data_IF_272952113615
#
_entry.id   IF_272952113615
#
_cell.length_a   1.000
_cell.length_b   1.000
_cell.length_c   1.000
_cell.angle_alpha   90.00
_cell.angle_beta   90.00
_cell.angle_gamma   90.00
#
_symmetry.space_group_name_H-M   'P 1'
#
loop_
_entity.id
_entity.type
_entity.pdbx_description
1 polymer ?
#
# COMPACT_ATOMS: atom_id res chain seq x y z
N UNK A 1 -65.00 30.81 68.96
CA UNK A 1 -64.52 31.41 68.50
C UNK A 1 -62.85 31.64 68.16
N UNK A 2 -62.13 30.58 68.74
CA UNK A 2 -60.80 30.92 68.90
C UNK A 2 -60.44 29.38 68.45
N UNK A 3 -60.19 28.79 67.40
CA UNK A 3 -60.08 27.73 66.55
C UNK A 3 -59.57 28.20 64.88
N UNK A 4 -60.09 29.38 64.47
CA UNK A 4 -59.89 30.17 63.22
C UNK A 4 -59.21 30.89 62.86
N UNK A 5 -58.56 31.46 63.83
CA UNK A 5 -57.06 32.72 63.44
C UNK A 5 -55.74 32.04 63.77
N UNK A 6 -55.56 30.39 63.73
CA UNK A 6 -54.19 30.44 63.51
C UNK A 6 -53.89 29.61 62.87
N UNK A 7 -54.92 29.18 61.55
CA UNK A 7 -54.64 28.62 60.05
C UNK A 7 -53.98 29.28 59.25
N UNK A 8 -54.08 31.14 59.59
CA UNK A 8 -53.72 31.68 57.86
C UNK A 8 -52.22 32.41 58.25
N UNK A 9 -51.72 32.18 59.09
CA UNK A 9 -50.25 33.07 59.26
C UNK A 9 -49.03 32.10 59.66
N UNK A 10 -49.05 31.00 58.94
CA UNK A 10 -47.71 29.71 58.74
C UNK A 10 -47.91 29.34 57.07
N UNK A 11 -48.83 29.99 56.45
CA UNK A 11 -49.01 29.53 54.66
C UNK A 11 -48.30 30.83 53.60
N UNK A 12 -47.94 31.91 54.67
CA UNK A 12 -47.29 33.54 54.15
C UNK A 12 -46.07 33.54 54.09
N UNK A 13 -45.32 32.85 55.22
CA UNK A 13 -44.02 32.56 55.54
C UNK A 13 -43.06 31.70 54.87
N UNK A 14 -44.23 31.03 54.33
CA UNK A 14 -43.16 30.02 53.31
C UNK A 14 -42.98 29.42 52.36
N UNK A 15 -43.59 30.45 51.53
CA UNK A 15 -43.23 30.86 50.25
C UNK A 15 -42.28 31.94 49.64
N UNK A 16 -42.30 32.88 50.14
CA UNK A 16 -40.81 33.79 49.98
C UNK A 16 -39.82 33.63 50.57
N UNK A 17 -39.39 32.25 50.72
CA UNK A 17 -38.37 31.87 51.17
C UNK A 17 -37.52 30.75 50.41
N UNK A 18 -38.11 30.24 49.08
CA UNK A 18 -37.69 29.64 48.18
C UNK A 18 -37.44 29.81 46.64
N UNK A 19 -37.50 31.27 46.85
CA UNK A 19 -36.94 31.72 45.76
C UNK A 19 -35.18 32.95 45.96
N UNK A 20 -34.87 32.20 46.89
CA UNK A 20 -33.04 32.71 47.61
C UNK A 20 -32.70 31.35 48.05
N UNK A 21 -32.99 30.41 47.02
CA UNK A 21 -31.19 29.65 47.11
C UNK A 21 -30.57 30.29 46.37
N UNK A 22 -29.17 30.29 46.59
CA UNK A 22 -28.27 30.94 45.77
C UNK A 22 -28.27 30.46 44.88
N UNK A 23 -27.95 31.31 43.63
CA UNK A 23 -27.50 30.68 42.06
C UNK A 23 -25.99 30.12 42.67
N UNK A 24 -26.04 28.99 43.41
CA UNK A 24 -24.79 28.36 43.32
C UNK A 24 -24.95 28.80 41.76
N UNK A 25 -23.83 28.73 41.23
CA UNK A 25 -23.32 29.46 39.69
C UNK A 25 -23.11 27.85 39.28
N UNK A 26 -24.07 27.70 38.33
CA UNK A 26 -24.74 26.12 37.65
C UNK A 26 -23.35 26.00 37.13
N UNK A 27 -22.55 25.01 37.79
CA UNK A 27 -21.00 25.01 37.07
C UNK A 27 -21.18 24.23 35.78
N UNK A 28 -21.10 25.36 34.85
CA UNK A 28 -20.81 25.05 33.62
C UNK A 28 -20.72 24.17 32.88
N UNK A 29 -21.15 23.17 32.51
CA UNK A 29 -21.18 21.37 32.15
C UNK A 29 -19.73 21.45 31.46
N UNK A 30 -19.14 21.14 31.42
CA UNK A 30 -17.55 20.50 30.34
C UNK A 30 -17.82 20.20 29.37
N UNK A 31 -17.45 21.36 28.19
CA UNK A 31 -17.26 20.53 26.96
C UNK A 31 -16.14 20.48 26.24
N UNK A 32 -16.17 19.63 25.12
CA UNK A 32 -15.27 19.35 24.64
C UNK A 32 -14.68 20.41 23.07
N UNK A 33 -14.34 21.15 22.69
CA UNK A 33 -14.38 22.11 21.58
C UNK A 33 -12.26 22.85 21.32
N UNK A 34 -12.95 23.71 20.13
CA UNK A 34 -11.64 23.77 19.48
C UNK A 34 -11.80 25.38 18.98
N UNK A 35 -10.66 25.92 19.12
CA UNK A 35 -10.53 27.39 19.29
C UNK A 35 -9.55 27.54 17.92
N UNK A 36 -10.12 28.01 17.17
CA UNK A 36 -8.59 28.71 16.28
C UNK A 36 -8.39 30.18 16.68
N UNK A 37 -7.32 30.58 16.63
CA UNK A 37 -6.98 32.36 17.16
C UNK A 37 -7.24 33.12 16.24
N UNK A 38 -7.49 34.30 16.73
CA UNK A 38 -8.20 35.42 15.83
C UNK A 38 -6.37 36.22 14.63
N UNK A 39 -5.28 35.59 14.80
CA UNK A 39 -4.38 35.82 13.87
C UNK A 39 -4.85 34.06 12.61
N UNK A 40 -5.62 33.54 13.37
CA UNK A 40 -5.30 32.07 12.23
C UNK A 40 -4.67 30.86 12.05
N UNK A 41 -3.44 31.46 13.20
CA UNK A 41 -2.29 30.62 13.06
C UNK A 41 -2.12 29.24 14.29
N UNK A 42 -2.74 29.53 15.49
CA UNK A 42 -3.07 28.63 16.15
C UNK A 42 -4.24 27.86 16.31
N UNK A 43 -4.35 26.27 16.26
CA UNK A 43 -6.04 25.77 16.75
C UNK A 43 -5.48 24.84 18.07
N UNK A 44 -6.45 25.22 19.03
CA UNK A 44 -6.39 24.94 20.55
C UNK A 44 -7.51 23.76 20.78
N UNK A 45 -7.11 22.95 21.29
CA UNK A 45 -8.05 22.05 21.97
C UNK A 45 -8.75 21.80 23.00
N UNK A 46 -9.65 22.58 23.85
CA UNK A 46 -10.22 22.49 25.60
C UNK A 46 -11.07 20.98 25.76
N UNK A 47 -10.96 21.21 26.55
CA UNK A 47 -11.83 20.36 27.69
C UNK A 47 -12.02 20.79 28.80
N UNK A 48 -13.26 22.06 28.89
CA UNK A 48 -13.20 22.64 30.32
C UNK A 48 -15.26 23.50 29.80
N UNK A 49 -15.29 24.23 30.91
CA UNK A 49 -16.70 25.48 31.08
C UNK A 49 -15.87 26.36 30.96
N UNK A 50 -15.20 26.93 29.94
CA UNK A 50 -14.60 28.06 29.59
C UNK A 50 -15.42 28.41 27.87
N UNK A 51 -15.86 27.66 27.37
CA UNK A 51 -16.31 27.66 25.72
C UNK A 51 -16.50 29.05 25.04
N UNK A 52 -17.56 29.82 26.27
CA UNK A 52 -17.85 31.06 26.06
C UNK A 52 -17.42 31.76 26.50
N UNK A 53 -16.09 31.79 26.93
CA UNK A 53 -15.38 33.14 27.01
C UNK A 53 -13.98 33.22 26.08
N UNK A 54 -13.94 32.06 25.12
CA UNK A 54 -12.89 31.97 24.31
C UNK A 54 -12.98 32.97 23.21
N UNK A 55 -11.97 33.79 22.66
CA UNK A 55 -12.05 34.20 21.36
C UNK A 55 -11.43 33.85 20.41
N UNK A 56 -12.14 34.32 19.23
CA UNK A 56 -11.51 33.72 18.23
C UNK A 56 -12.81 32.57 17.42
N UNK A 57 -12.49 31.62 16.59
CA UNK A 57 -13.57 30.84 15.79
C UNK A 57 -13.49 29.54 16.74
N UNK A 58 -14.63 29.09 17.71
CA UNK A 58 -15.00 28.20 18.39
C UNK A 58 -15.84 27.22 17.38
N UNK A 59 -15.44 25.71 17.32
CA UNK A 59 -16.35 24.85 17.16
C UNK A 59 -16.52 24.16 18.59
N UNK A 60 -17.88 23.39 18.04
CA UNK A 60 -17.73 21.82 18.65
C UNK A 60 -16.87 20.77 18.74
N UNK A 61 -16.54 19.78 19.23
CA UNK A 61 -15.78 18.76 19.20
C UNK A 61 -16.17 17.63 17.73
N UNK A 62 -17.27 18.25 18.43
CA UNK A 62 -18.36 17.02 16.88
C UNK A 62 -18.61 17.57 16.21
N UNK A 63 -18.80 18.96 15.46
CA UNK A 63 -19.12 20.19 14.69
C UNK A 63 -18.29 19.50 13.66
N UNK A 64 -18.94 19.76 12.45
CA UNK A 64 -18.34 19.08 11.15
C UNK A 64 -19.15 19.65 10.17
N UNK A 65 -18.32 19.65 8.85
CA UNK A 65 -18.66 20.16 7.68
C UNK A 65 -18.87 19.39 6.38
N UNK A 66 -19.69 19.58 5.79
CA UNK A 66 -19.83 18.79 3.94
C UNK A 66 -18.57 18.94 3.31
N UNK A 67 -17.89 18.74 2.23
CA UNK A 67 -17.10 18.92 1.24
C UNK A 67 -17.05 18.05 0.14
N UNK A 68 -17.71 18.06 -0.90
CA UNK A 68 -17.73 17.63 -2.27
C UNK A 68 -18.33 15.81 -2.27
N UNK A 69 -18.97 15.90 -0.70
CA UNK A 69 -20.04 14.96 -0.82
C UNK A 69 -19.32 13.98 0.76
N UNK A 70 -18.39 14.47 1.12
CA UNK A 70 -17.49 13.69 2.50
C UNK A 70 -17.79 14.48 3.93
N UNK A 71 -17.92 14.22 4.74
CA UNK A 71 -18.07 14.74 6.45
C UNK A 71 -16.06 14.87 6.50
N UNK A 72 -15.92 16.10 7.30
CA UNK A 72 -15.14 16.78 8.02
C UNK A 72 -15.32 17.17 9.15
N UNK A 73 -14.61 17.73 10.19
CA UNK A 73 -14.42 18.06 11.19
C UNK A 73 -14.42 19.88 10.83
N UNK A 74 -15.47 20.56 11.60
CA UNK A 74 -15.45 22.02 11.26
C UNK A 74 -14.49 22.42 10.86
N UNK A 75 -13.76 22.70 11.70
CA UNK A 75 -11.78 23.40 11.84
C UNK A 75 -11.09 22.85 10.71
N UNK A 76 -11.19 21.21 9.99
CA UNK A 76 -10.16 20.94 9.39
C UNK A 76 -10.11 21.31 7.86
N UNK A 77 -9.35 21.04 6.97
CA UNK A 77 -9.69 21.43 5.50
C UNK A 77 -8.68 22.42 4.86
N UNK A 78 -8.65 22.47 3.70
CA UNK A 78 -7.57 23.14 2.42
C UNK A 78 -7.28 24.67 2.71
N UNK A 79 -8.01 25.60 3.58
CA UNK A 79 -7.91 26.95 3.91
C UNK A 79 -7.31 27.17 5.13
N UNK A 80 -6.13 26.10 5.79
CA UNK A 80 -6.13 26.01 6.86
C UNK A 80 -4.65 27.15 6.83
N UNK A 81 -4.68 28.49 7.80
CA UNK A 81 -2.76 29.37 7.75
C UNK A 81 -2.74 28.95 8.90
N UNK A 82 -3.26 28.11 9.16
CA UNK A 82 -2.27 27.12 11.01
C UNK A 82 -1.52 26.43 11.24
N UNK A 83 -0.33 27.52 11.75
CA UNK A 83 0.54 26.57 12.34
C UNK A 83 1.18 25.73 13.53
N UNK A 84 0.22 25.84 14.40
CA UNK A 84 0.59 24.96 15.44
C UNK A 84 -0.80 24.92 16.04
N UNK A 85 -0.37 23.67 15.84
CA UNK A 85 -1.65 22.83 17.02
C UNK A 85 -1.57 22.92 18.58
N UNK A 86 -2.50 22.71 19.58
CA UNK A 86 -2.33 22.73 20.68
C UNK A 86 -3.19 22.10 21.77
N UNK A 87 -3.13 21.18 22.27
CA UNK A 87 -3.67 19.99 23.30
C UNK A 87 -3.74 20.47 25.00
N UNK A 88 -4.52 21.25 25.08
CA UNK A 88 -4.45 22.05 26.67
C UNK A 88 -4.97 20.80 27.48
N UNK A 89 -4.29 21.59 28.52
CA UNK A 89 -3.72 20.06 29.31
C UNK A 89 -5.33 19.90 30.47
N UNK A 90 -6.51 20.76 30.01
CA UNK A 90 -7.97 20.37 30.30
C UNK A 90 -8.24 19.01 29.66
N UNK A 91 -7.68 18.79 28.44
CA UNK A 91 -7.99 18.27 27.43
C UNK A 91 -7.94 16.59 27.23
N UNK A 92 -6.85 16.07 28.65
CA UNK A 92 -6.77 15.39 29.18
C UNK A 92 -7.43 14.08 29.47
N UNK A 93 -8.79 14.59 30.19
CA UNK A 93 -9.50 13.95 30.17
C UNK A 93 -10.80 13.67 29.23
N UNK A 94 -10.85 14.32 28.21
CA UNK A 94 -11.72 14.20 26.95
C UNK A 94 -10.99 12.23 25.94
N UNK A 95 -12.53 12.28 26.23
CA UNK A 95 -12.34 10.46 25.24
C UNK A 95 -13.12 10.51 23.81
N UNK A 96 -12.60 11.02 22.95
CA UNK A 96 -12.89 10.95 22.15
C UNK A 96 -12.61 9.56 21.49
N UNK A 97 -14.12 9.64 20.71
CA UNK A 97 -14.08 7.92 20.30
C UNK A 97 -13.83 8.04 18.53
N UNK A 98 -13.53 9.09 18.27
CA UNK A 98 -12.80 9.35 16.47
C UNK A 98 -11.75 10.16 16.60
N UNK A 99 -10.64 10.07 15.97
CA UNK A 99 -9.66 11.43 15.99
C UNK A 99 -9.95 11.57 14.27
N UNK A 100 -10.86 11.12 13.37
CA UNK A 100 -11.21 11.02 11.87
C UNK A 100 -10.61 12.05 11.34
N UNK A 101 -9.92 12.56 10.47
CA UNK A 101 -9.23 14.05 9.86
C UNK A 101 -9.42 15.16 10.93
N UNK A 102 -8.40 14.84 12.03
CA UNK A 102 -8.82 16.13 12.97
C UNK A 102 -7.84 17.19 12.58
N UNK A 103 -6.63 16.61 11.74
CA UNK A 103 -5.54 17.66 11.14
C UNK A 103 -5.66 17.51 9.71
N UNK A 104 -6.88 16.85 8.53
CA UNK A 104 -6.61 16.89 7.84
C UNK A 104 -6.64 17.49 7.22
N UNK A 105 -5.34 18.13 5.64
CA UNK A 105 -5.16 18.69 4.78
C UNK A 105 -4.44 20.67 5.44
N UNK A 106 -4.23 20.07 6.83
CA UNK A 106 -3.37 20.87 7.77
C UNK A 106 -2.40 21.38 7.17
N UNK A 107 -1.69 21.83 5.40
CA UNK A 107 -0.45 21.87 5.03
C UNK A 107 0.18 22.37 5.74
N UNK A 108 0.13 23.88 6.61
CA UNK A 108 1.35 24.65 7.25
C UNK A 108 1.32 24.32 8.49
N UNK A 109 0.92 23.36 9.03
CA UNK A 109 0.94 22.59 10.53
C UNK A 109 2.58 22.08 10.62
N UNK A 110 3.48 23.20 11.27
CA UNK A 110 4.29 23.06 11.80
C UNK A 110 5.19 22.11 12.96
N UNK A 111 3.61 22.15 14.36
CA UNK A 111 4.18 21.15 15.24
C UNK A 111 2.86 21.09 15.74
N UNK A 112 2.96 20.45 17.15
CA UNK A 112 1.59 20.31 17.39
C UNK A 112 1.99 19.96 19.09
N UNK A 113 1.72 21.05 19.89
CA UNK A 113 2.08 21.21 21.31
C UNK A 113 1.10 20.51 22.15
N UNK A 114 1.48 19.40 23.31
CA UNK A 114 0.78 19.10 24.46
C UNK A 114 0.28 17.57 23.95
N UNK A 115 0.31 17.27 22.77
CA UNK A 115 -0.22 16.02 21.89
C UNK A 115 -0.50 14.77 23.10
N UNK A 116 0.36 15.11 23.95
CA UNK A 116 0.50 13.65 25.39
C UNK A 116 -1.21 13.97 25.79
N UNK A 117 -1.52 15.09 26.19
CA UNK A 117 -3.06 15.54 26.28
C UNK A 117 -3.89 14.52 25.62
N UNK A 118 -3.94 14.22 24.62
CA UNK A 118 -5.16 13.81 23.35
C UNK A 118 -4.78 11.75 24.37
N UNK A 119 -6.05 11.84 24.34
CA UNK A 119 -6.27 10.45 25.12
C UNK A 119 -6.88 9.58 23.92
N UNK A 120 -6.32 9.18 23.51
CA UNK A 120 -6.59 7.94 22.78
C UNK A 120 -7.38 6.19 22.86
N UNK A 121 -7.20 6.31 23.94
CA UNK A 121 -7.85 4.69 24.74
C UNK A 121 -9.04 4.43 24.38
N UNK A 122 -10.25 5.25 23.44
CA UNK A 122 -11.49 4.71 23.30
C UNK A 122 -11.65 4.79 21.92
N UNK A 123 -10.45 5.32 21.05
CA UNK A 123 -10.84 6.07 19.56
C UNK A 123 -10.47 4.75 18.73
N UNK A 124 -11.50 4.49 18.13
CA UNK A 124 -11.69 3.74 16.77
C UNK A 124 -11.61 3.27 15.36
N UNK A 125 -11.49 4.68 14.94
CA UNK A 125 -10.64 5.07 13.64
C UNK A 125 -9.73 6.42 14.24
N UNK A 126 -8.63 6.26 13.79
CA UNK A 126 -7.82 7.09 13.28
C UNK A 126 -7.87 7.53 12.12
N UNK A 127 -8.35 7.41 10.87
CA UNK A 127 -8.69 7.77 9.67
C UNK A 127 -7.78 9.27 8.99
N UNK A 128 -7.57 9.28 8.47
CA UNK A 128 -6.71 10.47 7.46
C UNK A 128 -6.46 11.74 8.37
N UNK A 129 -6.15 11.51 9.52
CA UNK A 129 -5.77 12.06 11.53
C UNK A 129 -5.05 12.98 11.06
N UNK A 130 -3.86 13.03 10.24
CA UNK A 130 -2.47 13.50 9.83
C UNK A 130 -2.55 14.07 8.50
N UNK A 131 -3.55 13.95 7.56
CA UNK A 131 -3.41 13.29 6.12
C UNK A 131 -3.12 15.04 5.51
N UNK A 132 -2.15 15.29 4.77
CA UNK A 132 -1.61 16.42 3.89
C UNK A 132 -1.25 17.74 5.16
N UNK A 133 -1.08 17.12 6.02
CA UNK A 133 0.48 17.77 6.87
C UNK A 133 1.71 18.09 6.47
N UNK A 134 1.93 18.72 5.65
CA UNK A 134 3.24 18.79 4.52
C UNK A 134 4.35 19.32 5.53
N UNK A 135 4.15 20.21 6.51
CA UNK A 135 5.30 20.98 7.32
C UNK A 135 5.85 20.40 8.31
N UNK A 136 4.62 19.42 8.78
CA UNK A 136 5.18 18.87 10.16
C UNK A 136 6.06 17.96 10.00
N UNK A 137 7.40 18.19 10.78
CA UNK A 137 8.71 17.34 10.76
C UNK A 137 9.37 16.40 11.93
N UNK A 138 8.03 16.77 12.69
CA UNK A 138 8.39 15.81 14.05
C UNK A 138 6.43 15.58 14.51
N UNK A 139 6.58 14.61 15.00
CA UNK A 139 5.41 13.87 15.80
C UNK A 139 5.68 12.79 16.64
N UNK A 140 4.92 13.59 17.90
CA UNK A 140 5.58 13.09 19.60
C UNK A 140 3.87 11.45 19.78
N UNK A 141 3.84 10.56 19.19
CA UNK A 141 2.71 9.34 19.51
C UNK A 141 2.79 8.75 20.91
N UNK A 142 3.87 8.83 21.82
CA UNK A 142 4.17 8.04 22.80
C UNK A 142 3.20 7.59 23.57
N UNK A 143 1.94 8.36 23.53
CA UNK A 143 0.77 8.22 24.76
C UNK A 143 -0.38 7.46 23.59
N UNK A 144 0.21 7.31 22.62
CA UNK A 144 -1.38 7.01 21.70
C UNK A 144 -1.73 5.32 22.35
N UNK A 145 -2.99 4.83 22.31
CA UNK A 145 -3.29 4.05 23.06
C UNK A 145 -4.14 3.54 21.77
N UNK A 146 -4.07 2.65 20.69
CA UNK A 146 -4.53 1.96 19.32
C UNK A 146 -5.30 0.68 19.35
N UNK A 147 -5.10 0.38 20.88
CA UNK A 147 -6.06 -1.21 20.83
C UNK A 147 -7.33 -1.29 20.12
N UNK A 148 -7.66 -0.66 20.39
CA UNK A 148 -9.29 -0.14 19.92
C UNK A 148 -9.80 0.53 18.55
N UNK A 149 -8.04 0.42 17.80
CA UNK A 149 -8.84 1.60 16.30
C UNK A 149 -8.36 0.18 15.56
N UNK A 150 -9.59 0.20 14.42
CA UNK A 150 -9.56 -0.58 13.62
C UNK A 150 -9.36 0.37 12.34
N UNK A 151 -9.73 1.42 12.01
CA UNK A 151 -9.29 2.05 10.71
C UNK A 151 -8.36 3.06 10.54
N UNK A 152 -6.75 2.67 9.60
CA UNK A 152 -5.73 4.02 10.02
C UNK A 152 -5.23 4.32 8.91
N UNK A 153 -6.54 4.17 7.35
CA UNK A 153 -6.59 4.68 6.48
C UNK A 153 -6.16 6.20 6.63
N UNK A 154 -4.86 5.90 5.33
CA UNK A 154 -3.92 7.82 4.95
C UNK A 154 -3.86 8.55 6.36
N UNK A 155 -3.61 7.63 7.64
CA UNK A 155 -3.30 8.25 9.30
C UNK A 155 -1.98 9.40 9.12
N UNK A 156 -1.24 9.16 8.14
CA UNK A 156 0.23 9.86 8.05
C UNK A 156 -0.16 10.03 5.98
N UNK A 157 -0.37 9.90 5.56
CA UNK A 157 -0.63 10.17 4.03
C UNK A 157 -0.29 11.71 3.68
N UNK A 158 0.70 11.92 2.63
CA UNK A 158 1.11 13.35 2.68
C UNK A 158 2.29 14.55 3.69
N UNK A 159 2.56 13.23 5.28
CA UNK A 159 3.50 14.30 5.53
C UNK A 159 4.37 14.49 5.09
N UNK A 160 4.79 15.18 4.37
CA UNK A 160 6.13 14.76 3.29
C UNK A 160 7.11 14.72 3.93
N UNK A 161 7.40 15.76 5.22
CA UNK A 161 8.78 16.26 5.44
C UNK A 161 8.94 15.91 7.10
N UNK A 162 8.42 14.49 7.10
CA UNK A 162 8.26 13.54 8.49
C UNK A 162 9.49 12.90 8.12
N UNK A 163 11.06 12.92 9.35
CA UNK A 163 11.97 11.95 8.38
C UNK A 163 12.19 10.97 9.17
N UNK A 164 11.24 11.07 10.18
CA UNK A 164 11.33 9.54 11.07
C UNK A 164 9.58 9.69 12.18
N UNK A 165 9.64 8.34 12.20
CA UNK A 165 8.43 8.21 12.98
C UNK A 165 8.38 6.93 13.82
N UNK A 166 7.97 7.28 15.11
CA UNK A 166 8.23 6.21 15.82
C UNK A 166 6.66 5.38 16.46
N UNK A 167 6.44 4.48 16.14
CA UNK A 167 5.44 3.21 16.09
C UNK A 167 5.07 2.32 17.13
N UNK A 168 6.72 2.18 17.90
CA UNK A 168 6.89 1.12 18.87
C UNK A 168 5.62 0.66 19.68
N UNK A 169 4.72 1.56 20.23
CA UNK A 169 3.63 1.41 21.10
C UNK A 169 2.71 1.42 20.44
N UNK A 170 2.56 1.07 18.72
CA UNK A 170 0.95 1.10 18.49
C UNK A 170 0.77 -0.62 18.38
N UNK A 171 -0.21 -0.83 18.57
CA UNK A 171 -0.95 -2.08 18.89
C UNK A 171 -2.13 -2.43 17.54
N UNK A 172 -1.88 -3.26 16.57
CA UNK A 172 -2.91 -3.18 14.96
C UNK A 172 -3.40 -4.37 15.05
N UNK A 173 -3.40 -5.15 15.82
CA UNK A 173 -4.38 -6.44 15.98
C UNK A 173 -5.75 -6.54 15.51
N UNK A 174 -6.57 -5.19 15.87
CA UNK A 174 -8.22 -5.03 15.35
C UNK A 174 -8.05 -4.28 14.01
N UNK A 175 -7.11 -3.70 13.51
CA UNK A 175 -6.73 -3.06 12.30
C UNK A 175 -7.45 -3.58 11.09
N UNK A 176 -8.35 -3.06 10.41
CA UNK A 176 -8.75 -3.86 9.40
C UNK A 176 -8.20 -2.76 7.93
N UNK A 177 -8.19 -1.79 7.89
CA UNK A 177 -7.48 -0.79 6.97
C UNK A 177 -6.45 -0.17 6.95
N UNK A 178 -5.45 -0.56 6.55
CA UNK A 178 -4.34 0.27 6.16
C UNK A 178 -4.08 1.48 5.08
N UNK A 179 -4.55 1.35 3.79
CA UNK A 179 -4.85 1.69 2.88
C UNK A 179 -4.13 2.87 3.22
N UNK A 180 -3.24 3.56 1.84
CA UNK A 180 -2.18 4.42 1.87
C UNK A 180 -1.92 5.40 3.07
N UNK A 181 -1.50 4.40 4.76
CA UNK A 181 -1.23 4.77 5.85
C UNK A 181 0.01 5.72 5.93
N UNK A 182 1.17 5.43 4.93
CA UNK A 182 2.46 6.16 4.89
C UNK A 182 2.09 6.66 3.34
N UNK A 183 1.65 6.69 2.30
CA UNK A 183 1.37 7.39 1.24
C UNK A 183 2.06 8.84 1.17
N UNK A 184 3.43 9.18 -0.09
CA UNK A 184 3.81 10.78 -0.09
C UNK A 184 4.30 10.82 1.13
N UNK A 185 5.25 10.21 2.19
CA UNK A 185 5.71 10.63 3.17
C UNK A 185 6.85 10.14 3.04
N UNK A 186 7.30 11.59 1.74
CA UNK A 186 8.83 11.69 0.83
C UNK A 186 10.04 11.50 1.96
N UNK A 187 9.98 11.89 2.79
CA UNK A 187 11.16 12.05 3.10
C UNK A 187 11.34 11.04 4.45
N UNK A 188 10.70 10.21 4.49
CA UNK A 188 10.66 9.17 5.81
C UNK A 188 12.00 7.90 5.36
N UNK A 189 13.29 7.57 5.62
CA UNK A 189 14.19 7.21 5.53
C UNK A 189 13.81 5.62 6.38
N UNK A 190 13.54 5.44 7.40
CA UNK A 190 13.44 4.17 7.92
C UNK A 190 11.90 4.07 8.82
N UNK A 191 11.10 3.23 8.90
CA UNK A 191 10.18 2.51 9.08
C UNK A 191 10.02 1.41 9.92
N UNK A 192 10.22 1.02 11.57
CA UNK A 192 10.19 -0.06 11.95
C UNK A 192 8.61 -0.61 12.18
N UNK A 193 8.30 -1.34 11.15
CA UNK A 193 6.88 -1.99 11.63
C UNK A 193 6.76 -3.52 12.82
N UNK A 194 7.99 -3.53 13.18
CA UNK A 194 8.21 -4.80 13.79
C UNK A 194 6.91 -5.59 14.67
N UNK A 195 6.44 -4.81 15.45
CA UNK A 195 5.38 -4.15 16.20
C UNK A 195 3.94 -4.45 15.42
N UNK A 196 3.71 -4.36 14.30
CA UNK A 196 2.55 -4.43 13.41
C UNK A 196 2.03 -5.89 12.86
N UNK A 197 0.42 -6.24 13.52
CA UNK A 197 -0.10 -7.47 13.09
C UNK A 197 -0.59 -6.99 12.01
N UNK A 198 -0.53 -7.79 11.27
CA UNK A 198 -1.16 -8.23 9.81
C UNK A 198 -2.76 -9.10 9.61
N UNK A 199 -3.06 -9.64 10.64
CA UNK A 199 -3.94 -10.96 10.24
C UNK A 199 -5.22 -10.26 10.09
N UNK A 200 -6.05 -9.35 10.18
CA UNK A 200 -6.81 -8.66 9.73
C UNK A 200 -7.71 -8.21 9.10
N UNK A 201 -5.87 -7.09 8.80
CA UNK A 201 -5.71 -6.48 7.47
C UNK A 201 -6.43 -7.04 5.80
N UNK A 202 -7.30 -6.11 5.10
CA UNK A 202 -7.97 -6.42 4.33
C UNK A 202 -7.37 -5.58 2.99
N UNK A 203 -6.81 -4.36 3.39
CA UNK A 203 -7.04 -3.54 2.54
C UNK A 203 -5.43 -2.31 3.01
N UNK A 204 -4.52 -2.41 2.28
CA UNK A 204 -3.09 -1.81 2.18
C UNK A 204 -2.37 -1.29 0.42
N UNK A 205 -3.68 -1.07 -0.22
CA UNK A 205 -3.60 -0.72 -1.11
C UNK A 205 -2.33 0.87 -0.95
N UNK A 206 -1.49 1.01 -1.87
CA UNK A 206 -0.59 2.08 -1.94
C UNK A 206 -0.31 2.41 -0.59
N UNK A 207 0.38 1.98 0.19
CA UNK A 207 0.78 1.81 1.34
C UNK A 207 2.09 2.64 1.76
N UNK A 208 2.72 2.13 0.86
CA UNK A 208 4.35 3.30 0.84
C UNK A 208 4.37 3.89 -0.52
N UNK A 209 3.13 3.99 -1.11
CA UNK A 209 3.43 4.98 -2.34
C UNK A 209 4.03 6.07 -2.00
N UNK A 210 5.21 6.33 -2.96
CA UNK A 210 6.33 7.17 -3.17
C UNK A 210 6.51 7.98 -1.95
N UNK A 211 7.24 6.54 -0.75
CA UNK A 211 8.38 6.56 0.19
C UNK A 211 9.74 6.86 0.04
N UNK A 212 10.06 8.43 -0.79
CA UNK A 212 10.80 8.27 -2.31
C UNK A 212 12.28 7.73 -1.46
N UNK A 213 12.55 8.52 -0.05
CA UNK A 213 14.02 8.35 1.06
C UNK A 213 13.81 7.15 1.10
N UNK A 214 12.76 5.93 1.47
CA UNK A 214 13.08 4.90 2.45
C UNK A 214 14.17 3.95 1.60
N UNK A 215 15.20 3.59 2.43
CA UNK A 215 16.01 2.79 2.27
C UNK A 215 15.56 1.41 2.36
N UNK A 216 15.23 1.33 3.39
CA UNK A 216 14.88 -0.54 3.96
C UNK A 216 13.72 -0.50 4.38
N UNK A 217 12.78 -1.57 4.37
CA UNK A 217 11.70 -1.70 5.01
C UNK A 217 11.39 -3.20 5.31
N UNK A 218 11.44 -3.73 6.41
CA UNK A 218 11.49 -4.82 7.39
C UNK A 218 9.59 -5.63 7.06
N UNK A 219 9.31 -6.44 5.74
CA UNK A 219 8.17 -6.92 5.55
C UNK A 219 8.12 -8.26 6.56
N UNK A 220 8.75 -8.80 7.03
CA UNK A 220 8.40 -10.57 7.60
C UNK A 220 7.19 -10.97 8.43
N UNK A 221 6.52 -9.30 8.97
CA UNK A 221 5.02 -9.89 9.49
C UNK A 221 3.90 -9.27 8.86
N UNK A 222 4.35 -9.20 7.80
CA UNK A 222 3.04 -8.97 6.39
C UNK A 222 2.17 -10.17 6.14
N UNK A 223 1.38 -10.43 6.13
CA UNK A 223 0.63 -11.23 5.71
C UNK A 223 -0.44 -11.26 4.60
N UNK A 224 -0.47 -11.30 3.47
CA UNK A 224 -1.03 -10.97 2.45
C UNK A 224 -2.21 -11.76 1.92
N UNK A 225 -2.26 -13.37 2.71
CA UNK A 225 -3.13 -14.39 1.73
C UNK A 225 -4.44 -13.55 2.14
N UNK A 226 -5.34 -12.40 2.28
CA UNK A 226 -6.82 -11.89 2.15
C UNK A 226 -6.80 -10.66 1.48
N UNK A 227 -5.49 -10.23 0.76
CA UNK A 227 -5.21 -8.82 -0.16
C UNK A 227 -5.80 -9.57 -1.46
N UNK A 228 -6.51 -8.53 -1.83
CA UNK A 228 -7.20 -9.29 -3.34
C UNK A 228 -7.03 -7.97 -4.36
N UNK A 229 -6.20 -6.40 -4.08
CA UNK A 229 -5.09 -4.96 -4.73
C UNK A 229 -4.38 -5.09 -4.11
N UNK A 230 -3.10 -5.49 -4.78
CA UNK A 230 -1.55 -4.73 -4.46
C UNK A 230 -1.40 -3.86 -5.20
N UNK A 231 -2.27 -2.82 -5.49
CA UNK A 231 -1.83 -1.54 -6.62
C UNK A 231 -1.04 -0.37 -6.23
N UNK A 232 0.19 -0.09 -6.82
CA UNK A 232 1.08 0.59 -6.63
C UNK A 232 1.79 1.07 -5.05
N UNK A 233 1.47 -0.55 -4.08
CA UNK A 233 1.80 -0.56 -2.81
C UNK A 233 3.35 -0.29 -2.86
N UNK A 234 4.28 -0.15 -3.16
CA UNK A 234 5.62 0.34 -3.31
C UNK A 234 5.67 1.84 -4.63
N UNK A 235 4.93 2.23 -5.01
CA UNK A 235 5.04 2.97 -6.72
C UNK A 235 6.00 4.25 -5.72
N UNK A 236 7.23 4.52 -6.70
CA UNK A 236 8.18 5.78 -6.28
C UNK A 236 9.07 5.44 -5.11
N UNK A 237 9.21 4.16 -4.28
CA UNK A 237 10.04 4.18 -3.76
C UNK A 237 11.48 3.73 -4.04
N UNK A 238 12.07 4.88 -4.90
CA UNK A 238 12.85 4.96 -5.49
C UNK A 238 14.59 4.93 -4.66
N UNK A 239 14.35 4.55 -3.46
CA UNK A 239 15.85 4.68 -2.78
C UNK A 239 15.92 3.34 -2.11
N UNK A 240 14.61 2.31 -2.07
CA UNK A 240 14.85 0.99 -1.61
C UNK A 240 15.77 0.05 -2.53
N UNK A 241 16.95 -0.29 -2.12
CA UNK A 241 17.62 -1.21 -2.78
C UNK A 241 17.72 -2.56 -3.14
N UNK A 242 16.86 -3.03 -1.87
CA UNK A 242 16.30 -4.64 -1.41
C UNK A 242 14.66 -4.51 -1.08
N UNK A 243 14.16 -5.53 -1.19
CA UNK A 243 12.80 -5.91 -0.80
C UNK A 243 12.50 -7.44 -0.59
N UNK A 244 12.21 -7.38 0.64
CA UNK A 244 12.26 -9.21 1.28
C UNK A 244 10.52 -9.29 0.69
N UNK A 245 9.90 -10.16 0.21
CA UNK A 245 8.75 -10.53 -0.13
C UNK A 245 8.38 -11.99 -0.17
N UNK A 246 9.40 -12.47 0.82
CA UNK A 246 9.47 -14.11 0.83
C UNK A 246 7.98 -14.61 1.59
N UNK A 247 7.33 -13.56 2.17
CA UNK A 247 6.21 -14.19 3.18
C UNK A 247 4.57 -13.35 2.47
N UNK A 248 4.52 -13.10 1.03
CA UNK A 248 3.76 -12.71 0.23
C UNK A 248 2.97 -13.82 -0.24
N UNK A 249 1.63 -13.81 0.25
CA UNK A 249 0.63 -14.68 -0.16
C UNK A 249 -0.64 -14.07 -1.52
N UNK A 250 -0.26 -14.44 -2.74
CA UNK A 250 -1.04 -13.53 -3.92
C UNK A 250 -2.26 -14.17 -4.73
N UNK A 251 -2.41 -15.57 -4.37
CA UNK A 251 -3.30 -16.24 -4.39
C UNK A 251 -4.56 -15.72 -4.63
N UNK A 252 -5.00 -14.62 -4.08
CA UNK A 252 -6.18 -13.95 -4.01
C UNK A 252 -6.05 -12.56 -4.95
N UNK A 253 -5.13 -12.21 -5.32
CA UNK A 253 -4.71 -10.79 -5.82
C UNK A 253 -5.50 -11.00 -7.07
N UNK A 254 -6.17 -9.84 -7.43
CA UNK A 254 -6.40 -9.18 -8.87
C UNK A 254 -6.06 -8.40 -9.88
N UNK A 255 -5.04 -7.11 -8.82
CA UNK A 255 -4.35 -6.19 -9.53
C UNK A 255 -3.30 -6.00 -8.40
N UNK A 256 -2.26 -5.96 -10.04
CA UNK A 256 -0.73 -6.09 -9.02
C UNK A 256 0.11 -4.75 -10.24
N UNK A 257 -1.03 -3.91 -11.26
CA UNK A 257 -0.56 -2.83 -11.67
C UNK A 257 0.44 -1.52 -10.70
N UNK A 258 1.03 -0.82 -11.34
CA UNK A 258 2.47 0.13 -10.74
C UNK A 258 2.95 -0.52 -9.69
N UNK A 259 2.95 -1.54 -9.12
CA UNK A 259 3.30 -2.52 -7.61
C UNK A 259 4.67 -1.95 -7.64
N UNK A 260 5.82 -1.95 -8.65
CA UNK A 260 6.95 -1.56 -8.01
C UNK A 260 7.43 -0.34 -9.28
N UNK A 261 6.48 0.48 -9.22
CA UNK A 261 6.82 1.64 -10.89
C UNK A 261 8.09 2.20 -9.79
N UNK A 262 8.81 2.63 -10.65
CA UNK A 262 9.99 3.68 -10.08
C UNK A 262 10.57 3.19 -8.85
N UNK A 263 10.70 1.77 -8.33
CA UNK A 263 11.67 1.19 -7.60
C UNK A 263 13.18 1.46 -7.96
N UNK A 264 13.57 2.42 -8.78
CA UNK A 264 14.66 3.10 -9.67
C UNK A 264 15.77 2.24 -9.13
N UNK A 265 16.15 2.20 -7.45
CA UNK A 265 17.22 1.73 -6.80
C UNK A 265 17.24 0.08 -6.61
N UNK A 266 16.20 -0.24 -7.18
CA UNK A 266 16.31 -2.23 -6.78
C UNK A 266 16.91 -2.68 -7.78
N UNK A 267 17.85 -3.61 -7.28
CA UNK A 267 18.86 -4.27 -8.35
C UNK A 267 18.41 -5.80 -8.84
N UNK A 268 17.98 -6.45 -7.86
CA UNK A 268 17.13 -7.71 -8.04
C UNK A 268 15.53 -7.98 -7.36
N UNK A 269 14.82 -8.43 -7.54
CA UNK A 269 13.48 -8.93 -6.62
C UNK A 269 13.62 -10.34 -6.94
N UNK A 270 13.24 -11.01 -5.69
CA UNK A 270 12.14 -12.57 -5.67
C UNK A 270 11.12 -12.60 -5.73
N UNK A 271 10.76 -13.04 -6.70
CA UNK A 271 9.13 -13.12 -6.77
C UNK A 271 8.70 -14.44 -7.07
N UNK A 272 9.23 -15.58 -6.39
CA UNK A 272 9.20 -17.08 -7.09
C UNK A 272 7.80 -17.33 -6.07
N UNK A 273 7.31 -16.73 -4.96
CA UNK A 273 6.42 -17.06 -4.06
C UNK A 273 4.97 -16.27 -4.87
N UNK A 274 5.24 -15.68 -5.55
CA UNK A 274 4.02 -14.89 -6.37
C UNK A 274 3.13 -16.14 -7.16
N UNK A 275 1.88 -16.18 -7.13
CA UNK A 275 1.07 -16.73 -7.69
C UNK A 275 0.07 -15.56 -8.19
N UNK A 276 -0.06 -15.84 -9.82
CA UNK A 276 -0.81 -14.83 -10.62
C UNK A 276 -1.91 -15.29 -11.47
N UNK A 277 -2.83 -16.37 -10.94
CA UNK A 277 -3.64 -17.01 -11.61
C UNK A 277 -4.85 -15.92 -11.93
N UNK A 278 -4.87 -15.10 -10.92
CA UNK A 278 -5.95 -14.82 -11.00
C UNK A 278 -5.93 -13.40 -11.00
N UNK A 279 -4.73 -12.68 -11.77
CA UNK A 279 -4.14 -11.52 -11.71
C UNK A 279 -5.09 -11.03 -13.23
N UNK A 280 -5.54 -9.59 -13.47
CA UNK A 280 -6.09 -9.19 -14.17
C UNK A 280 -5.69 -8.02 -14.72
N UNK A 281 -4.57 -7.65 -14.08
CA UNK A 281 -4.21 -6.37 -14.59
C UNK A 281 -2.28 -5.84 -13.81
N UNK A 282 -1.58 -6.24 -14.56
CA UNK A 282 -0.22 -6.24 -14.37
C UNK A 282 0.67 -4.91 -14.88
N UNK A 283 -0.22 -3.60 -15.28
CA UNK A 283 0.13 -2.22 -16.00
C UNK A 283 1.13 -1.75 -15.40
N UNK A 284 2.36 -1.61 -16.18
CA UNK A 284 3.42 -0.56 -15.41
C UNK A 284 4.39 -0.97 -13.92
N UNK A 285 3.90 -2.47 -13.78
CA UNK A 285 4.45 -3.39 -12.66
C UNK A 285 6.16 -2.99 -12.29
N UNK A 286 6.65 -3.07 -13.63
CA UNK A 286 8.30 -2.66 -12.81
C UNK A 286 8.51 -1.58 -13.80
N UNK A 287 7.67 -0.22 -13.81
CA UNK A 287 7.73 0.63 -15.10
C UNK A 287 9.07 1.47 -14.32
N UNK A 288 10.11 2.11 -15.07
CA UNK A 288 11.18 2.62 -14.84
C UNK A 288 11.99 2.31 -13.29
N UNK A 289 11.49 0.91 -13.32
CA UNK A 289 12.90 -0.23 -12.85
C UNK A 289 14.13 0.05 -13.22
N UNK A 290 14.90 1.29 -13.10
CA UNK A 290 16.43 1.37 -14.08
C UNK A 290 17.25 0.01 -13.58
N UNK A 291 17.41 0.11 -12.45
CA UNK A 291 18.54 -0.46 -11.77
C UNK A 291 18.43 -2.44 -11.79
N UNK A 292 17.29 -2.83 -12.09
CA UNK A 292 16.63 -4.48 -12.30
C UNK A 292 18.00 -4.57 -13.36
N UNK A 293 18.75 -6.24 -13.05
CA UNK A 293 19.59 -6.31 -14.09
C UNK A 293 19.11 -7.77 -14.54
N UNK A 294 17.90 -8.45 -13.94
CA UNK A 294 17.38 -9.53 -14.38
C UNK A 294 16.07 -9.65 -13.11
N UNK A 295 15.29 -10.78 -13.69
CA UNK A 295 13.88 -10.91 -13.37
C UNK A 295 13.41 -12.27 -13.63
N UNK A 296 13.33 -13.23 -12.41
CA UNK A 296 12.53 -14.58 -13.11
C UNK A 296 11.02 -14.08 -12.25
N UNK A 297 10.60 -14.53 -13.78
CA UNK A 297 9.04 -14.87 -13.57
C UNK A 297 8.25 -16.02 -13.78
N UNK A 298 9.27 -16.74 -13.82
CA UNK A 298 8.64 -18.28 -14.33
C UNK A 298 8.03 -19.03 -13.94
N UNK A 299 7.71 -18.53 -12.52
CA UNK A 299 6.35 -18.71 -11.77
C UNK A 299 5.22 -17.91 -12.12
N UNK A 300 5.13 -16.73 -13.14
CA UNK A 300 4.04 -15.95 -13.31
C UNK A 300 2.96 -16.97 -14.22
N UNK A 301 1.60 -16.74 -14.20
CA UNK A 301 1.13 -17.27 -15.05
C UNK A 301 -0.56 -16.14 -15.68
N UNK A 302 -0.22 -15.86 -16.81
CA UNK A 302 -0.91 -14.97 -17.39
C UNK A 302 -2.35 -14.95 -17.92
N UNK A 303 -2.67 -16.10 -17.89
CA UNK A 303 -3.45 -17.04 -18.76
C UNK A 303 -4.78 -15.51 -18.46
N UNK A 304 -4.98 -14.95 -17.46
CA UNK A 304 -6.62 -13.78 -17.25
C UNK A 304 -5.67 -12.46 -17.02
N UNK A 305 -4.80 -12.74 -17.59
CA UNK A 305 -4.11 -10.81 -17.95
C UNK A 305 -5.03 -10.37 -18.89
N UNK A 306 -5.54 -9.44 -18.62
CA UNK A 306 -6.14 -8.46 -19.53
C UNK A 306 -5.29 -6.98 -19.92
N UNK A 307 -4.05 -6.49 -19.50
CA UNK A 307 -3.75 -5.60 -19.24
C UNK A 307 -1.96 -5.71 -19.01
N UNK A 308 -1.06 -5.25 -19.52
CA UNK A 308 0.03 -5.07 -19.59
C UNK A 308 1.20 -4.12 -19.75
N UNK A 309 0.44 -2.98 -20.21
CA UNK A 309 0.82 -1.99 -20.76
C UNK A 309 1.67 -1.15 -19.96
N UNK A 310 3.14 -0.78 -20.35
CA UNK A 310 4.31 -0.67 -20.33
C UNK A 310 4.64 -1.25 -19.01
N UNK A 311 4.60 -2.31 -18.57
CA UNK A 311 4.85 -3.52 -17.76
C UNK A 311 6.72 -3.67 -17.50
N UNK A 312 7.35 -3.40 -18.38
CA UNK A 312 8.67 -3.20 -17.88
C UNK A 312 9.66 -1.87 -18.85
N UNK A 313 8.41 -0.73 -18.91
CA UNK A 313 9.10 0.28 -20.03
C UNK A 313 9.92 1.00 -18.81
N UNK A 314 11.45 1.29 -19.48
CA UNK A 314 12.07 1.99 -18.47
C UNK A 314 13.33 0.97 -18.03
N UNK A 315 13.29 0.01 -18.15
CA UNK A 315 14.05 -0.99 -17.36
C UNK A 315 15.49 -1.45 -17.93
N UNK A 316 16.00 -0.13 -17.82
CA UNK A 316 17.20 -0.13 -18.94
C UNK A 316 18.30 -0.41 -18.58
N UNK A 317 18.28 -1.59 -17.54
CA UNK A 317 19.49 -2.67 -17.32
C UNK A 317 19.20 -3.92 -16.76
N UNK A 318 17.42 -3.98 -17.62
CA UNK A 318 17.57 -5.92 -17.71
C UNK A 318 17.99 -6.11 -19.28
N UNK A 319 19.26 -7.40 -19.06
CA UNK A 319 19.50 -7.38 -20.42
C UNK A 319 19.11 -9.06 -20.42
N UNK A 320 17.85 -9.47 -20.28
CA UNK A 320 17.50 -10.31 -20.47
C UNK A 320 16.15 -10.94 -19.69
N UNK A 321 15.10 -11.34 -20.90
CA UNK A 321 13.83 -11.93 -19.63
C UNK A 321 13.54 -12.98 -20.89
N UNK A 322 12.97 -13.98 -19.63
CA UNK A 322 12.54 -15.48 -20.31
C UNK A 322 10.80 -15.24 -19.95
N UNK A 323 10.03 -14.81 -20.95
CA UNK A 323 8.45 -15.24 -20.87
C UNK A 323 7.74 -16.32 -21.79
N UNK A 324 8.53 -17.28 -22.09
CA UNK A 324 8.03 -18.49 -23.12
C UNK A 324 7.29 -19.15 -21.95
N UNK A 325 6.62 -19.19 -20.48
CA UNK A 325 5.38 -18.97 -19.81
C UNK A 325 4.36 -18.32 -19.84
N UNK A 326 4.67 -17.36 -20.58
CA UNK A 326 3.69 -15.76 -21.11
C UNK A 326 2.71 -16.31 -22.10
N UNK A 327 0.99 -16.52 -21.64
CA UNK A 327 0.04 -16.56 -22.59
C UNK A 327 -0.67 -15.12 -22.62
N UNK A 328 -0.57 -15.06 -24.41
CA UNK A 328 -1.47 -13.43 -24.55
C UNK A 328 -3.08 -13.71 -24.95
N UNK A 329 -3.32 -14.79 -24.92
CA UNK A 329 -4.80 -15.29 -25.93
C UNK A 329 -5.86 -14.42 -25.24
N UNK A 330 -5.78 -13.80 -23.66
CA UNK A 330 -6.89 -13.09 -23.75
C UNK A 330 -6.54 -11.42 -23.50
N UNK A 331 -5.25 -11.08 -23.98
CA UNK A 331 -4.91 -9.68 -23.48
C UNK A 331 -5.35 -8.89 -24.59
N UNK A 332 -5.74 -7.75 -24.04
CA UNK A 332 -6.45 -6.52 -24.68
C UNK A 332 -4.80 -5.41 -25.08
N UNK A 333 -4.11 -5.05 -24.18
CA UNK A 333 -3.12 -4.13 -24.12
C UNK A 333 -2.26 -4.37 -23.87
N UNK A 334 -1.00 -4.05 -24.83
CA UNK A 334 0.55 -3.97 -24.33
C UNK A 334 1.37 -2.99 -25.23
N UNK A 335 0.57 -2.14 -24.97
CA UNK A 335 1.23 -0.87 -25.32
C UNK A 335 2.74 -0.32 -24.77
N UNK A 336 3.83 -0.29 -25.54
CA UNK A 336 5.14 0.61 -24.80
C UNK A 336 5.90 -0.61 -23.88
N UNK A 337 5.35 -1.97 -23.67
CA UNK A 337 5.36 -2.90 -22.72
C UNK A 337 6.96 -3.06 -22.38
N UNK A 338 7.69 -3.04 -23.26
CA UNK A 338 9.76 -3.05 -23.16
C UNK A 338 10.52 -1.82 -23.56
N UNK A 339 9.02 -0.65 -23.96
CA UNK A 339 10.05 0.45 -24.37
C UNK A 339 10.81 1.22 -23.15
N UNK A 340 11.96 1.48 -24.03
CA UNK A 340 13.43 1.90 -23.30
C UNK A 340 14.07 1.05 -22.54
N UNK A 341 13.55 0.09 -23.08
CA UNK A 341 14.65 -1.39 -21.72
C UNK A 341 15.83 -1.73 -22.85
N UNK A 342 16.96 -0.35 -23.21
CA UNK A 342 18.10 -0.33 -23.94
C UNK A 342 19.00 -1.30 -23.50
N UNK A 343 19.06 -1.52 -22.99
CA UNK A 343 20.24 -3.18 -22.47
C UNK A 343 19.45 -4.17 -22.78
N UNK A 344 18.31 -4.43 -23.09
CA UNK A 344 17.51 -5.66 -22.86
C UNK A 344 18.30 -6.30 -24.56
N UNK A 345 18.94 -7.69 -24.47
CA UNK A 345 19.32 -8.19 -25.15
C UNK A 345 18.47 -9.55 -26.35
N UNK A 346 18.05 -10.28 -25.07
CA UNK A 346 17.56 -11.67 -25.29
C UNK A 346 15.89 -11.29 -24.90
N UNK A 347 14.85 -11.86 -25.46
CA UNK A 347 13.57 -11.83 -24.92
C UNK A 347 13.35 -13.30 -25.07
N UNK A 348 13.31 -14.27 -23.99
CA UNK A 348 13.16 -15.81 -24.76
C UNK A 348 11.49 -15.68 -24.80
N UNK A 349 10.68 -16.02 -25.70
CA UNK A 349 9.31 -16.65 -25.88
C UNK A 349 9.32 -17.47 -27.43
N UNK A 350 8.52 -18.45 -27.27
CA UNK A 350 8.00 -19.84 -28.52
C UNK A 350 7.44 -19.50 -29.18
N UNK A 351 6.11 -17.85 -28.73
CA UNK A 351 4.82 -18.27 -29.47
C UNK A 351 5.50 -16.60 -29.75
N UNK A 352 4.53 -16.01 -31.23
CA UNK A 352 4.36 -14.82 -31.19
C UNK A 352 2.85 -14.34 -30.65
N UNK A 353 3.26 -13.07 -30.35
CA UNK A 353 1.90 -12.46 -29.84
C UNK A 353 1.16 -11.79 -30.88
N UNK A 354 -0.40 -12.04 -30.58
CA UNK A 354 -0.62 -10.94 -31.41
C UNK A 354 -1.32 -10.23 -30.10
N UNK A 355 -1.60 -8.52 -30.51
CA UNK A 355 -2.39 -7.59 -29.69
C UNK A 355 -3.10 -6.40 -30.66
N UNK A 356 -4.35 -6.28 -30.65
CA UNK A 356 -5.13 -5.10 -30.99
C UNK A 356 -4.58 -3.71 -30.43
N UNK A 357 -3.92 -3.67 -29.30
CA UNK A 357 -3.02 -2.11 -29.07
C UNK A 357 -1.89 -3.00 -28.34
N UNK A 358 -0.95 -2.66 -29.28
CA UNK A 358 0.82 -2.63 -28.80
C UNK A 358 1.60 -1.63 -29.33
N UNK A 359 1.14 -0.02 -29.35
CA UNK A 359 1.68 0.46 -30.23
C UNK A 359 3.38 1.13 -29.43
N UNK A 360 4.39 1.44 -29.99
CA UNK A 360 5.60 1.65 -29.16
C UNK A 360 6.36 0.16 -28.17
N UNK A 361 5.79 -0.93 -28.59
CA UNK A 361 6.20 -2.13 -27.49
C UNK A 361 8.04 -2.30 -27.42
N UNK A 362 8.62 -1.62 -28.41
CA UNK A 362 10.13 -2.43 -28.47
C UNK A 362 10.55 -1.12 -28.59
N UNK A 363 10.11 0.39 -29.03
CA UNK A 363 10.56 1.49 -29.06
C UNK A 363 11.84 2.09 -27.98
N UNK A 364 13.54 2.25 -28.44
CA UNK A 364 14.24 2.33 -27.32
C UNK A 364 14.85 0.92 -27.22
N UNK A 365 14.66 -0.40 -27.94
CA UNK A 365 15.40 -1.23 -27.29
C UNK A 365 16.10 -1.99 -28.36
N UNK A 366 17.30 -0.48 -27.90
CA UNK A 366 18.49 -0.73 -29.14
C UNK A 366 19.90 -2.21 -29.06
N UNK A 367 19.28 -2.66 -28.04
CA UNK A 367 20.50 -3.82 -27.45
C UNK A 367 19.42 -5.17 -28.22
N UNK A 368 18.43 -4.99 -28.23
CA UNK A 368 17.41 -6.65 -28.85
C UNK A 368 17.89 -7.03 -30.13
N UNK A 369 18.64 -8.70 -29.65
CA UNK A 369 18.84 -9.49 -30.86
C UNK A 369 17.88 -10.62 -30.75
N UNK A 370 17.06 -10.59 -31.64
CA UNK A 370 16.05 -12.07 -31.44
C UNK A 370 16.42 -12.83 -33.14
N UNK A 371 15.43 -13.07 -33.30
CA UNK A 371 15.81 -13.73 -34.63
C UNK A 371 16.51 -12.59 -36.03
N UNK A 372 15.37 -11.36 -35.33
CA UNK A 372 16.41 -10.30 -36.17
C UNK A 372 16.85 -9.35 -35.36
N UNK A 373 17.80 -8.53 -36.03
CA UNK A 373 18.29 -7.19 -34.90
C UNK A 373 17.22 -5.99 -34.64
N UNK A 374 17.06 -5.50 -33.84
CA UNK A 374 16.38 -4.13 -33.77
C UNK A 374 16.68 -3.01 -34.89
N UNK A 375 15.23 -2.66 -35.04
CA UNK A 375 15.51 -1.91 -36.39
C UNK A 375 13.95 -0.64 -35.82
N UNK A 376 14.59 0.71 -35.75
CA UNK A 376 14.21 1.87 -35.57
C UNK A 376 13.13 2.32 -36.17
N UNK A 377 12.76 1.53 -37.28
CA UNK A 377 11.32 1.92 -37.98
C UNK A 377 10.48 0.56 -37.80
N UNK A 378 10.58 -0.53 -36.80
CA UNK A 378 10.16 -1.70 -36.83
C UNK A 378 9.59 -1.44 -34.81
N UNK A 379 8.72 -1.20 -34.30
CA UNK A 379 8.53 -0.80 -32.61
C UNK A 379 7.10 -1.55 -32.16
N UNK A 380 6.10 -2.02 -33.20
CA UNK A 380 5.24 -2.24 -32.58
C UNK A 380 5.02 -3.54 -32.03
N UNK A 381 3.84 -4.79 -32.32
CA UNK A 381 4.20 -5.89 -31.72
C UNK A 381 3.68 -6.88 -32.90
N UNK A 382 4.12 -6.56 -34.21
CA UNK A 382 4.54 -7.40 -35.58
C UNK A 382 6.02 -7.77 -35.11
N UNK A 383 7.06 -7.44 -34.43
CA UNK A 383 8.19 -7.82 -34.40
C UNK A 383 8.08 -8.54 -32.25
N UNK A 384 7.04 -8.94 -32.08
CA UNK A 384 6.47 -9.63 -30.65
C UNK A 384 6.92 -11.67 -31.31
N UNK A 385 7.57 -11.97 -32.25
CA UNK A 385 7.55 -12.96 -32.74
C UNK A 385 9.11 -13.52 -32.32
N UNK A 386 9.48 -14.90 -32.51
CA UNK A 386 10.74 -15.47 -32.89
C UNK A 386 10.82 -16.31 -34.03
N UNK A 387 10.26 -15.80 -35.11
CA UNK A 387 10.82 -16.30 -36.02
C UNK A 387 11.37 -15.04 -37.03
N UNK A 388 10.70 -14.04 -37.03
CA UNK A 388 10.68 -12.86 -37.74
C UNK A 388 11.10 -11.45 -37.30
N UNK A 389 10.56 -11.81 -35.51
CA UNK A 389 10.88 -10.75 -34.54
C UNK A 389 12.17 -10.85 -33.61
N UNK A 390 11.74 -9.85 -32.73
CA UNK A 390 12.62 -9.85 -31.64
C UNK A 390 13.15 -10.67 -30.11
N UNK A 391 11.95 -11.59 -30.90
CA UNK A 391 11.92 -12.94 -29.99
C UNK A 391 13.32 -14.26 -30.15
N UNK A 392 13.27 -14.31 -29.15
CA UNK A 392 14.44 -15.29 -29.24
C UNK A 392 13.49 -16.78 -28.82
N UNK A 393 13.70 -17.98 -29.72
CA UNK A 393 12.96 -19.62 -29.09
C UNK A 393 14.14 -19.65 -27.93
N UNK A 394 13.66 -20.36 -26.87
CA UNK A 394 14.22 -20.98 -25.84
C UNK A 394 14.08 -22.64 -26.76
N UNK A 395 15.34 -22.74 -26.28
CA UNK A 395 15.44 -24.15 -26.63
C UNK A 395 15.42 -24.98 -25.59
N UNK A 396 14.55 -26.32 -25.82
CA UNK A 396 14.21 -27.18 -25.07
C UNK A 396 15.42 -27.60 -24.28
N UNK A 397 15.16 -27.35 -22.70
CA UNK A 397 16.65 -27.86 -21.88
C UNK A 397 15.80 -28.91 -21.58
N UNK A 398 16.10 -30.17 -22.34
CA UNK A 398 16.04 -31.46 -22.46
C UNK A 398 16.15 -32.32 -21.16
N UNK A 399 16.52 -31.73 -20.05
CA UNK A 399 16.19 -32.26 -18.45
C UNK A 399 14.92 -32.06 -18.16
N UNK A 400 14.21 -32.62 -17.94
CA UNK A 400 12.40 -32.62 -17.23
C UNK A 400 13.32 -32.89 -15.51
N UNK A 401 13.40 -32.33 -14.94
CA UNK A 401 13.27 -32.85 -13.40
C UNK A 401 11.49 -33.51 -13.73
N UNK A 402 11.36 -35.20 -12.94
CA UNK A 402 10.34 -35.97 -13.07
C UNK A 402 9.24 -35.11 -12.83
N UNK A 403 8.53 -34.63 -13.13
CA UNK A 403 7.19 -34.33 -13.60
C UNK A 403 6.18 -35.73 -13.29
N UNK A 404 5.63 -35.88 -12.50
CA UNK A 404 4.39 -36.63 -12.13
C UNK A 404 3.02 -36.16 -12.60
N UNK A 405 3.34 -36.04 -14.21
CA UNK A 405 1.72 -35.88 -15.27
C UNK A 405 1.68 -36.90 -15.59
N UNK A 406 0.48 -37.49 -14.80
CA UNK A 406 -0.37 -38.70 -14.99
C UNK A 406 -0.60 -39.60 -16.48
N UNK A 407 -0.17 -38.89 -17.43
CA UNK A 407 -0.72 -39.64 -18.92
C UNK A 407 0.42 -39.66 -19.61
N UNK A 408 1.47 -40.02 -19.38
CA UNK A 408 2.85 -41.17 -20.07
C UNK A 408 2.85 -41.88 -19.38
N UNK A 409 3.60 -42.82 -19.51
CA UNK A 409 4.66 -44.19 -19.07
C UNK A 409 5.80 -43.79 -19.72
N UNK A 410 6.77 -44.25 -18.26
CA UNK A 410 7.97 -44.81 -19.49
C UNK A 410 8.21 -46.35 -20.44
N UNK A 411 8.73 -45.81 -22.13
CA UNK A 411 8.49 -46.67 -22.80
C UNK A 411 9.34 -47.87 -22.52
N UNK A 412 10.66 -46.82 -22.70
CA UNK A 412 12.41 -47.78 -22.70
C UNK A 412 13.11 -46.35 -22.26
N UNK A 413 14.46 -46.78 -21.36
CA UNK A 413 15.16 -46.35 -21.03
C UNK A 413 16.60 -46.23 -21.89
N UNK A 414 17.53 -45.46 -22.07
CA UNK A 414 19.06 -45.51 -22.31
C UNK A 414 19.55 -44.40 -21.34
N UNK A 415 21.16 -45.41 -21.31
CA UNK A 415 21.74 -44.38 -20.50
C UNK A 415 22.82 -43.69 -21.48
N UNK A 416 23.22 -42.43 -20.95
CA UNK A 416 23.78 -41.00 -21.84
C UNK A 416 25.05 -41.51 -23.34
N UNK A 417 25.10 -43.28 -23.30
CA UNK A 417 25.98 -43.23 -24.56
C UNK A 417 25.05 -44.26 -25.10
N UNK A 418 23.85 -44.17 -25.24
CA UNK A 418 22.32 -44.59 -26.08
C UNK A 418 22.32 -45.91 -26.15
N UNK A 419 22.81 -46.77 -24.63
CA UNK A 419 22.44 -48.48 -24.46
C UNK A 419 21.28 -48.55 -24.03
N UNK A 420 20.29 -49.20 -24.09
CA UNK A 420 19.13 -49.79 -23.91
C UNK A 420 19.04 -49.82 -22.32
N UNK A 421 18.38 -49.32 -21.04
CA UNK A 421 18.55 -50.01 -19.65
C UNK A 421 17.17 -50.68 -19.46
N UNK A 422 16.88 -51.67 -18.37
CA UNK A 422 16.28 -52.16 -17.71
C UNK A 422 15.56 -51.51 -17.14
N UNK A 423 16.14 -50.52 -16.25
CA UNK A 423 15.70 -49.70 -15.01
C UNK A 423 16.78 -48.39 -14.97
N UNK A 424 15.81 -47.37 -14.33
CA UNK A 424 16.72 -46.16 -14.47
C UNK A 424 17.74 -46.29 -13.14
N UNK A 425 19.13 -45.53 -13.83
CA UNK A 425 20.11 -45.67 -13.58
C UNK A 425 20.52 -44.40 -12.21
N UNK A 426 21.17 -44.41 -11.24
CA UNK A 426 21.43 -43.30 -10.40
C UNK A 426 22.51 -42.11 -11.51
N UNK A 427 21.86 -41.17 -11.57
CA UNK A 427 22.37 -40.12 -12.84
C UNK A 427 21.64 -39.58 -13.63
N UNK A 428 21.94 -39.38 -14.89
CA UNK A 428 21.03 -39.18 -16.18
C UNK A 428 20.81 -40.22 -16.89
N UNK A 429 19.14 -40.22 -17.50
CA UNK A 429 18.83 -41.49 -18.02
C UNK A 429 18.63 -40.36 -19.04
N UNK A 430 18.16 -41.02 -20.54
CA UNK A 430 17.48 -40.49 -21.68
C UNK A 430 16.08 -41.76 -21.69
N UNK A 431 14.78 -41.12 -21.04
CA UNK A 431 13.54 -42.02 -21.61
C UNK A 431 12.69 -41.51 -22.65
N UNK A 432 12.17 -42.77 -23.36
CA UNK A 432 10.99 -42.70 -24.13
C UNK A 432 9.83 -42.79 -23.62
N UNK A 433 9.13 -41.83 -23.72
CA UNK A 433 7.08 -41.77 -23.25
C UNK A 433 6.18 -42.19 -24.37
N UNK A 434 5.28 -42.57 -23.71
CA UNK A 434 4.25 -43.45 -24.26
C UNK A 434 3.43 -42.11 -25.40
N UNK A 435 3.32 -41.36 -25.04
CA UNK A 435 3.42 -39.95 -25.93
C UNK A 435 4.35 -40.15 -26.80
N UNK A 436 5.43 -40.34 -27.49
CA UNK A 436 6.17 -40.68 -28.23
C UNK A 436 7.70 -39.61 -28.17
N UNK A 437 7.22 -38.78 -27.24
CA UNK A 437 8.73 -37.92 -26.36
C UNK A 437 9.76 -38.40 -25.63
N UNK A 438 10.67 -37.94 -26.10
CA UNK A 438 11.90 -38.33 -25.52
C UNK A 438 12.41 -36.69 -24.04
N UNK A 439 13.12 -37.83 -23.19
CA UNK A 439 12.76 -36.90 -21.97
C UNK A 439 14.26 -37.42 -20.96
N UNK A 440 15.18 -36.54 -20.73
CA UNK A 440 15.83 -36.64 -19.66
C UNK A 440 15.46 -37.14 -18.46
N UNK A 441 16.01 -37.84 -17.64
CA UNK A 441 15.50 -37.85 -16.38
C UNK A 441 16.06 -38.37 -15.30
N UNK A 442 16.83 -36.86 -14.20
CA UNK A 442 18.16 -37.72 -13.12
C UNK A 442 17.18 -37.95 -12.41
N UNK A 443 17.60 -39.34 -11.51
CA UNK A 443 17.20 -39.94 -10.61
C UNK A 443 18.97 -39.68 -9.19
N UNK A 444 18.10 -39.17 -8.28
CA UNK A 444 19.35 -38.66 -7.43
C UNK A 444 20.20 -40.49 -6.51
#
# INVERSE_FOLDING_TARGET
>A
MQLLKNFCAVFLAGFMALLLLPQSAQAQEKEAYVVKSSDKKTLTFYYDDQKSSRTGTVWGIKETKEVYGDTYPAWSGTESKVTTAVFDASFKNYLPQSTESWFFNFRNLEKIEGLTNLNTSEVTTMRTMFTFCLNLTSLNLSNFKTENVQDMMGMFRGCQNLESLDLSNFKTENVQNMNSMFRDCEYLTSLDLSNFKMENVKDMNSMFYRCRYLTSLNLSNFKTENVQDMNSMFYGCSRLTSLNLSNFKTEKVQDMSKMFWDCSSLTSLNLSNFKTENVKNMSEMFYECKNLTSLDLSNFKTENVQNMNEMFRGCSRLTSLDLSNFKTENMQEMNSMFRECSSLETIYCNNTWTCSQSWDMFQGCRSLEGAVAYDESKKDASMANPETGYFTKKGSTGVATATTEANASIQTIYSTDGRRLNDLQRGLNIVRMSNGTTQKILRK
#
